data_IF_870003636675
#
_entry.id   IF_870003636675
#
_cell.length_a   1.000
_cell.length_b   1.000
_cell.length_c   1.000
_cell.angle_alpha   90.00
_cell.angle_beta   90.00
_cell.angle_gamma   90.00
#
_symmetry.space_group_name_H-M   'P 1'
#
loop_
_entity.id
_entity.type
_entity.pdbx_description
1 polymer ?
#
# COMPACT_ATOMS: atom_id res chain seq x y z
N UNK A 1 3.55 -0.75 5.27
CA UNK A 1 3.49 0.26 6.46
C UNK A 1 1.84 -0.06 6.60
N UNK A 2 1.31 0.66 6.38
CA UNK A 2 -0.48 0.70 6.14
C UNK A 2 -1.20 -0.56 7.15
N UNK A 3 -0.64 -1.30 6.66
CA UNK A 3 -1.35 -2.72 6.65
C UNK A 3 -0.22 -2.97 8.31
N UNK A 4 0.82 -2.69 8.57
CA UNK A 4 1.22 -3.26 9.89
C UNK A 4 0.71 -1.98 10.64
N UNK A 5 0.53 -1.03 10.33
CA UNK A 5 -0.25 0.27 11.41
C UNK A 5 -1.53 0.11 11.99
N UNK A 6 -2.18 -0.22 10.70
CA UNK A 6 -3.57 -0.59 10.96
C UNK A 6 -3.69 -1.85 12.08
N UNK A 7 -2.79 -3.39 11.92
CA UNK A 7 -3.39 -3.85 12.96
C UNK A 7 -3.02 -3.51 14.21
N UNK A 8 -1.36 -2.79 14.18
CA UNK A 8 -1.25 -2.66 15.57
C UNK A 8 -1.94 -1.03 16.35
N UNK A 9 -2.53 -0.42 15.45
CA UNK A 9 -3.34 0.37 16.21
C UNK A 9 -4.75 0.13 16.14
N UNK A 10 -5.42 -0.79 15.96
CA UNK A 10 -6.92 -1.54 16.19
C UNK A 10 -7.13 -0.58 15.01
N UNK A 11 -7.04 -0.42 13.67
CA UNK A 11 -7.97 0.40 13.03
C UNK A 11 -9.42 -0.20 12.51
N UNK A 12 -10.65 0.85 13.12
CA UNK A 12 -11.43 0.31 12.76
C UNK A 12 -12.10 0.06 11.24
N UNK A 13 -11.90 -0.86 10.30
CA UNK A 13 -11.68 -0.61 9.02
C UNK A 13 -13.40 -1.85 8.91
N UNK A 14 -14.39 -1.17 9.02
CA UNK A 14 -15.80 -1.55 9.18
C UNK A 14 -15.95 -2.06 7.68
N UNK A 15 -16.54 -3.04 7.44
CA UNK A 15 -16.90 -3.63 5.85
C UNK A 15 -18.30 -2.99 5.53
N UNK A 16 -18.16 -1.73 5.09
CA UNK A 16 -19.43 -0.88 4.56
C UNK A 16 -20.01 -1.71 3.33
N UNK A 17 -21.24 -1.93 3.19
CA UNK A 17 -22.04 -2.40 1.85
C UNK A 17 -21.65 -1.02 1.02
N UNK A 18 -22.07 -1.38 -0.40
CA UNK A 18 -22.41 -0.07 -1.16
C UNK A 18 -23.79 0.13 -1.13
N UNK A 19 -24.19 1.47 -0.75
CA UNK A 19 -25.19 1.82 -0.96
C UNK A 19 -25.66 2.45 -2.50
N UNK A 20 -26.56 2.17 -2.95
CA UNK A 20 -26.73 2.43 -4.75
C UNK A 20 -27.15 3.71 -4.47
N UNK A 21 -28.54 3.39 -3.45
CA UNK A 21 -29.30 5.04 -3.72
C UNK A 21 -28.35 6.31 -3.71
N UNK A 22 -27.61 6.07 -2.04
CA UNK A 22 -26.37 6.85 -2.14
C UNK A 22 -25.34 7.37 -3.12
N UNK A 23 -25.10 6.35 -3.78
CA UNK A 23 -23.96 7.18 -5.14
C UNK A 23 -24.65 7.27 -5.92
N UNK A 24 -26.15 6.98 -6.45
CA UNK A 24 -26.34 8.14 -7.51
C UNK A 24 -26.78 9.13 -7.08
N UNK A 25 -27.33 9.62 -6.18
CA UNK A 25 -27.59 10.53 -5.77
C UNK A 25 -25.98 11.69 -5.92
N UNK A 26 -25.13 10.88 -5.02
CA UNK A 26 -23.55 11.50 -5.44
C UNK A 26 -22.78 11.80 -6.80
N UNK A 27 -23.39 11.08 -7.57
CA UNK A 27 -22.77 10.83 -9.13
C UNK A 27 -22.87 11.97 -9.55
N UNK A 28 -24.11 12.78 -9.74
CA UNK A 28 -24.84 13.91 -10.18
C UNK A 28 -24.51 14.83 -9.72
N UNK A 29 -22.99 14.96 -8.66
CA UNK A 29 -22.54 16.31 -8.10
C UNK A 29 -21.68 16.31 -8.34
N UNK A 30 -20.87 17.69 -9.05
CA UNK A 30 -19.32 18.41 -8.61
C UNK A 30 -18.43 17.32 -7.58
N UNK A 31 -17.29 17.43 -8.07
CA UNK A 31 -16.10 17.11 -7.55
C UNK A 31 -15.72 18.28 -6.61
N UNK A 32 -16.18 19.25 -6.38
CA UNK A 32 -16.36 20.47 -5.23
C UNK A 32 -17.42 20.02 -4.55
N UNK A 33 -18.57 20.21 -4.72
CA UNK A 33 -19.54 19.55 -3.75
C UNK A 33 -19.89 18.13 -2.96
N UNK A 34 -18.76 17.42 -3.67
CA UNK A 34 -18.34 16.00 -2.82
C UNK A 34 -17.12 16.27 -2.31
N UNK A 35 -16.45 17.45 -2.47
CA UNK A 35 -15.73 17.83 -1.37
C UNK A 35 -16.13 18.70 0.16
N UNK A 36 -17.13 19.03 0.24
CA UNK A 36 -17.77 20.24 1.01
C UNK A 36 -18.89 19.08 1.34
N UNK A 37 -19.31 18.10 1.01
CA UNK A 37 -20.14 17.49 1.43
C UNK A 37 -18.85 16.38 2.56
N UNK A 38 -17.76 15.48 1.83
CA UNK A 38 -17.47 14.94 2.99
C UNK A 38 -16.41 15.98 4.37
N UNK A 39 -16.20 17.16 3.41
CA UNK A 39 -15.54 18.02 4.56
C UNK A 39 -16.38 18.22 6.02
N UNK A 40 -17.83 18.17 5.76
CA UNK A 40 -18.95 18.15 6.74
C UNK A 40 -18.91 17.16 7.57
N UNK A 41 -18.52 16.17 7.23
CA UNK A 41 -18.75 14.82 8.03
C UNK A 41 -17.28 14.15 8.75
N UNK A 42 -16.24 14.54 8.13
CA UNK A 42 -14.72 14.32 8.71
C UNK A 42 -13.45 15.54 7.88
N UNK A 43 -12.63 15.28 9.10
CA UNK A 43 -11.79 16.46 8.87
C UNK A 43 -10.79 15.70 7.85
N UNK A 44 -10.56 16.48 6.78
CA UNK A 44 -9.77 15.96 5.53
C UNK A 44 -8.56 15.91 6.35
N UNK A 45 -7.98 14.57 5.86
CA UNK A 45 -6.46 14.54 6.41
C UNK A 45 -5.39 14.06 5.78
N UNK A 46 -5.98 13.14 4.20
CA UNK A 46 -5.18 13.02 3.32
C UNK A 46 -5.59 13.38 2.39
N UNK A 47 -4.82 13.33 1.10
CA UNK A 47 -5.42 13.56 -0.57
C UNK A 47 -6.06 12.30 -1.44
N UNK A 48 -5.85 11.27 -0.97
CA UNK A 48 -6.26 10.11 -1.11
C UNK A 48 -7.68 10.24 -1.18
N UNK A 49 -8.68 10.13 -0.37
CA UNK A 49 -9.78 10.53 -0.47
C UNK A 49 -10.69 11.64 -1.76
N UNK A 50 -9.81 12.77 -1.62
CA UNK A 50 -10.29 13.72 -2.67
C UNK A 50 -9.23 13.67 -4.14
N UNK A 51 -8.89 12.29 -4.55
CA UNK A 51 -8.46 12.20 -5.44
C UNK A 51 -8.99 12.37 -6.78
N UNK A 52 -10.20 11.62 -6.89
CA UNK A 52 -11.04 11.51 -7.82
C UNK A 52 -12.75 11.13 -7.24
N UNK A 53 -13.45 11.60 -7.94
CA UNK A 53 -15.24 11.36 -8.06
C UNK A 53 -15.47 9.90 -6.88
N UNK A 54 -14.88 9.09 -7.49
CA UNK A 54 -14.87 7.53 -7.19
C UNK A 54 -14.65 7.57 -5.56
N UNK A 55 -13.87 7.62 -5.32
CA UNK A 55 -12.73 7.64 -3.55
C UNK A 55 -13.78 9.06 -2.72
N UNK A 56 -14.12 10.20 -3.23
CA UNK A 56 -15.50 10.84 -2.83
C UNK A 56 -16.37 10.34 -1.89
N UNK A 57 -17.08 9.70 -3.51
CA UNK A 57 -18.38 8.92 -3.10
C UNK A 57 -18.20 8.14 -2.08
N UNK A 58 -16.91 6.93 -2.29
CA UNK A 58 -16.74 5.86 -1.07
C UNK A 58 -16.33 6.24 0.10
N UNK A 59 -15.73 7.52 0.09
CA UNK A 59 -15.52 8.08 1.88
C UNK A 59 -16.88 8.48 2.23
N UNK A 60 -17.74 9.54 1.27
CA UNK A 60 -18.80 9.93 1.87
C UNK A 60 -19.75 8.61 2.35
N UNK A 61 -19.94 7.42 1.63
CA UNK A 61 -20.82 6.04 1.92
C UNK A 61 -20.24 5.53 3.00
N UNK A 62 -18.74 5.69 3.66
CA UNK A 62 -18.72 5.27 4.85
C UNK A 62 -18.69 5.62 5.88
N UNK A 63 -18.57 7.21 6.08
CA UNK A 63 -18.57 8.28 7.19
C UNK A 63 -20.06 7.61 6.87
N UNK A 64 -21.37 7.92 5.99
CA UNK A 64 -22.32 7.94 6.26
C UNK A 64 -23.47 6.95 7.21
N UNK A 65 -22.47 5.63 6.67
CA UNK A 65 -22.66 4.25 7.39
C UNK A 65 -21.98 4.44 8.70
N UNK A 66 -21.17 4.87 9.24
CA UNK A 66 -20.56 4.99 10.37
C UNK A 66 -21.41 5.76 11.07
N UNK A 67 -21.61 6.83 11.19
CA UNK A 67 -22.61 7.96 11.50
C UNK A 67 -24.41 6.89 11.84
N UNK A 68 -24.48 6.41 11.19
CA UNK A 68 -25.72 5.43 11.35
C UNK A 68 -25.61 4.38 11.82
N UNK A 69 -24.26 3.74 12.49
CA UNK A 69 -24.07 2.63 12.93
C UNK A 69 -22.86 2.45 14.32
N UNK A 70 -23.39 3.89 15.31
CA UNK A 70 -22.20 4.44 16.08
C UNK A 70 -21.82 3.28 16.64
N UNK A 71 -22.69 2.02 17.22
CA UNK A 71 -22.42 0.88 17.71
C UNK A 71 -21.79 -0.09 17.46
N UNK A 72 -21.37 -0.32 15.92
CA UNK A 72 -20.58 -1.43 15.29
C UNK A 72 -19.02 -0.81 15.52
N UNK A 73 -18.75 -1.24 16.78
CA UNK A 73 -17.27 -1.41 17.34
C UNK A 73 -16.81 -2.79 17.08
N UNK A 74 -15.89 -2.87 15.94
CA UNK A 74 -14.74 -3.90 16.05
C UNK A 74 -14.06 -4.21 16.86
N UNK A 75 -13.78 -5.31 17.90
CA UNK A 75 -12.98 -6.12 19.24
C UNK A 75 -12.01 -6.83 18.24
N UNK A 76 -10.74 -6.18 19.05
CA UNK A 76 -9.01 -6.71 18.55
C UNK A 76 -8.99 -7.47 19.93
N UNK A 77 -8.07 -8.60 19.22
CA UNK A 77 -7.59 -9.22 20.26
C UNK A 77 -5.65 -8.31 20.44
N UNK A 78 -6.01 -8.65 22.35
CA UNK A 78 -4.90 -7.08 22.35
C UNK A 78 -3.58 -8.62 22.28
N UNK A 79 -2.88 -7.24 21.50
CA UNK A 79 -1.35 -7.71 20.33
C UNK A 79 0.05 -7.50 20.90
N UNK A 80 0.60 -7.91 21.38
CA UNK A 80 1.93 -8.04 21.99
C UNK A 80 2.92 -7.87 21.00
N UNK A 81 3.57 -6.94 20.50
CA UNK A 81 3.96 -7.11 18.98
C UNK A 81 5.81 -6.61 19.40
N UNK A 82 6.48 -6.81 18.82
CA UNK A 82 7.83 -6.75 18.86
C UNK A 82 8.38 -6.62 16.91
N UNK A 83 8.22 -5.42 17.00
CA UNK A 83 8.76 -4.66 15.55
C UNK A 83 10.20 -4.69 15.15
N UNK A 84 10.79 -5.57 14.00
CA UNK A 84 12.08 -5.11 13.89
C UNK A 84 12.13 -5.06 12.72
N UNK A 85 13.05 -3.71 12.19
CA UNK A 85 13.46 -3.23 10.92
C UNK A 85 14.74 -3.58 10.32
N UNK A 86 14.96 -4.42 9.27
CA UNK A 86 16.03 -3.96 8.41
C UNK A 86 16.53 -2.89 8.09
N UNK A 87 17.51 -2.38 8.43
CA UNK A 87 17.81 -0.90 7.52
C UNK A 87 18.90 -0.92 6.75
N UNK A 88 19.02 -0.62 5.55
CA UNK A 88 20.34 -0.23 4.50
C UNK A 88 20.55 1.09 4.43
N UNK A 89 21.89 1.56 4.41
CA UNK A 89 21.99 3.06 3.77
C UNK A 89 21.02 3.19 2.07
N UNK A 90 21.30 4.17 1.75
CA UNK A 90 20.46 4.78 0.85
C UNK A 90 20.79 4.37 -0.73
N UNK A 91 22.09 4.51 -0.54
CA UNK A 91 22.96 3.79 -2.03
C UNK A 91 22.66 2.23 -2.13
N UNK A 92 23.23 1.71 -0.98
CA UNK A 92 23.02 -0.23 -1.20
C UNK A 92 21.43 -0.61 -1.03
N UNK A 93 20.49 0.05 -0.44
CA UNK A 93 19.24 -0.23 -0.47
C UNK A 93 18.72 -0.11 -2.39
N UNK A 94 19.28 0.74 -3.12
CA UNK A 94 18.83 1.31 -4.48
C UNK A 94 19.38 -0.01 -4.99
N UNK A 95 20.85 -0.05 -5.37
CA UNK A 95 21.35 -1.55 -5.69
C UNK A 95 20.68 -2.56 -5.79
N UNK A 96 20.65 -3.34 -4.42
CA UNK A 96 19.62 -4.48 -3.95
C UNK A 96 18.49 -4.21 -4.67
N UNK A 97 17.15 -3.18 -4.77
CA UNK A 97 16.15 -3.15 -5.14
C UNK A 97 16.42 -3.27 -6.58
N UNK A 98 17.91 -2.92 -7.64
CA UNK A 98 17.62 -2.91 -8.75
C UNK A 98 18.21 -4.32 -9.27
N UNK A 99 19.13 -5.16 -8.37
CA UNK A 99 19.37 -6.08 -8.56
C UNK A 99 18.12 -7.45 -8.33
N UNK A 100 17.73 -7.08 -7.69
CA UNK A 100 16.49 -7.84 -7.55
C UNK A 100 15.42 -8.00 -8.64
N UNK A 101 15.20 -6.92 -9.14
CA UNK A 101 14.34 -6.62 -10.19
C UNK A 101 15.08 -7.36 -11.63
N UNK A 102 16.58 -6.98 -11.60
CA UNK A 102 16.99 -7.82 -12.62
C UNK A 102 16.89 -9.20 -12.46
N UNK A 103 17.09 -9.98 -11.46
CA UNK A 103 17.11 -11.09 -11.17
C UNK A 103 15.73 -11.78 -11.15
N UNK A 104 14.36 -10.88 -10.90
CA UNK A 104 13.06 -11.26 -11.32
C UNK A 104 13.00 -11.49 -12.55
N UNK A 105 13.45 -10.35 -13.50
CA UNK A 105 13.15 -10.63 -14.78
C UNK A 105 14.10 -11.65 -15.33
N UNK A 106 14.93 -12.23 -15.22
CA UNK A 106 15.64 -13.55 -15.38
C UNK A 106 14.90 -15.18 -15.07
N UNK A 107 14.24 -14.82 -14.13
CA UNK A 107 13.22 -16.12 -13.49
C UNK A 107 11.81 -15.83 -13.90
N UNK A 108 11.64 -15.16 -15.03
CA UNK A 108 10.72 -15.74 -15.84
C UNK A 108 9.56 -14.55 -15.13
N UNK A 109 9.46 -13.21 -14.46
CA UNK A 109 8.42 -12.53 -14.56
C UNK A 109 7.53 -11.88 -15.61
N UNK A 110 8.02 -12.09 -16.60
CA UNK A 110 7.45 -11.56 -17.69
C UNK A 110 6.64 -12.55 -18.40
N UNK A 111 7.06 -13.87 -17.97
CA UNK A 111 6.40 -14.94 -18.63
C UNK A 111 5.17 -15.26 -17.73
N UNK A 112 5.44 -14.86 -16.46
CA UNK A 112 4.33 -15.31 -15.67
C UNK A 112 3.53 -14.25 -16.01
N UNK A 113 3.39 -12.82 -16.32
CA UNK A 113 2.20 -11.97 -16.28
C UNK A 113 1.64 -12.31 -17.69
N UNK A 114 2.64 -12.39 -18.79
CA UNK A 114 1.84 -13.29 -19.91
C UNK A 114 1.25 -14.56 -19.99
N UNK A 115 1.18 -15.17 -19.15
CA UNK A 115 0.46 -16.22 -19.10
C UNK A 115 -0.92 -16.42 -18.02
N UNK A 116 -0.68 -15.24 -17.28
CA UNK A 116 -2.21 -14.41 -16.58
C UNK A 116 -2.63 -13.63 -17.65
N UNK A 117 -2.35 -12.95 -18.36
CA UNK A 117 -3.00 -12.07 -19.96
C UNK A 117 -3.48 -13.46 -20.51
N UNK A 118 -2.67 -14.12 -20.83
CA UNK A 118 -3.12 -15.47 -21.88
C UNK A 118 -4.53 -16.18 -21.13
N UNK A 119 -4.13 -16.72 -19.56
CA UNK A 119 -5.50 -17.28 -18.97
C UNK A 119 -7.08 -16.19 -18.90
N UNK A 120 -6.87 -15.43 -19.45
CA UNK A 120 -8.14 -14.23 -19.94
C UNK A 120 -8.42 -13.58 -18.87
N UNK A 121 -7.22 -12.69 -17.90
CA UNK A 121 -7.17 -11.51 -17.31
C UNK A 121 -6.78 -10.59 -18.17
N UNK A 122 -7.94 -9.74 -17.80
CA UNK A 122 -8.07 -8.56 -18.68
C UNK A 122 -6.94 -7.32 -17.89
N UNK A 123 -6.28 -6.41 -19.24
CA UNK A 123 -5.38 -5.65 -19.07
C UNK A 123 -5.40 -4.57 -18.09
N UNK A 124 -6.74 -4.03 -17.74
CA UNK A 124 -7.38 -3.53 -16.88
C UNK A 124 -7.23 -3.79 -15.31
N UNK A 125 -7.36 -4.69 -15.37
CA UNK A 125 -6.91 -5.69 -14.02
C UNK A 125 -5.64 -5.89 -13.53
N UNK A 126 -4.87 -6.41 -14.46
CA UNK A 126 -3.39 -6.70 -14.29
C UNK A 126 -2.93 -5.29 -13.61
N UNK A 127 -2.99 -4.20 -14.44
CA UNK A 127 -2.57 -2.66 -14.78
C UNK A 127 -2.61 -2.19 -13.05
N UNK A 128 -4.03 -2.56 -12.42
CA UNK A 128 -4.39 -2.21 -11.30
C UNK A 128 -3.78 -3.11 -10.47
N UNK A 129 -3.43 -3.88 -10.35
CA UNK A 129 -2.96 -4.93 -9.37
C UNK A 129 -1.37 -4.90 -8.55
N UNK A 130 -0.63 -4.02 -9.45
CA UNK A 130 0.23 -3.40 -8.53
C UNK A 130 1.41 -3.35 -10.07
N UNK A 131 2.77 -2.84 -9.63
CA UNK A 131 3.41 -1.67 -10.36
C UNK A 131 4.61 -2.54 -11.17
N UNK A 132 4.22 -3.83 -10.69
CA UNK A 132 5.41 -5.02 -11.83
C UNK A 132 4.40 -5.49 -12.66
N UNK A 133 3.14 -5.49 -12.27
CA UNK A 133 2.02 -6.08 -13.29
C UNK A 133 1.92 -5.24 -14.39
N UNK A 134 1.25 -3.95 -13.86
CA UNK A 134 1.31 -2.95 -14.69
C UNK A 134 2.14 -2.31 -15.91
N UNK A 135 3.73 -2.46 -15.39
CA UNK A 135 4.40 -2.11 -16.49
C UNK A 135 4.99 -3.28 -17.43
N UNK A 136 4.78 -4.33 -17.11
CA UNK A 136 5.35 -5.62 -17.83
C UNK A 136 3.77 -5.76 -18.64
N UNK A 137 2.77 -5.71 -18.27
CA UNK A 137 1.45 -5.29 -19.12
C UNK A 137 1.31 -4.52 -20.59
N UNK A 138 2.03 -3.30 -19.82
CA UNK A 138 1.90 -2.13 -20.72
C UNK A 138 3.33 -2.28 -22.13
N UNK A 139 4.40 -3.43 -21.79
CA UNK A 139 5.25 -4.14 -22.55
C UNK A 139 4.85 -5.54 -23.27
N UNK A 140 4.29 -5.74 -22.74
CA UNK A 140 3.58 -7.22 -23.50
C UNK A 140 2.33 -7.00 -24.80
N UNK A 141 1.35 -5.89 -24.27
CA UNK A 141 0.68 -5.28 -25.65
C UNK A 141 1.32 -3.91 -26.27
N UNK A 142 2.56 -4.13 -26.14
CA UNK A 142 3.31 -3.06 -27.08
C UNK A 142 3.56 -1.56 -26.56
N UNK A 143 2.74 -1.16 -25.86
CA UNK A 143 2.82 0.71 -25.28
C UNK A 143 3.77 0.99 -24.69
N UNK A 144 5.09 -0.03 -24.24
CA UNK A 144 6.33 0.02 -24.17
C UNK A 144 7.55 -0.78 -24.61
N UNK A 145 8.51 -0.25 -24.89
CA UNK A 145 10.08 -1.44 -24.96
C UNK A 145 10.20 -1.39 -24.11
N UNK A 146 10.98 -2.63 -24.00
CA UNK A 146 11.79 -3.82 -22.93
C UNK A 146 12.52 -2.44 -21.99
N UNK A 147 13.23 -1.50 -22.52
CA UNK A 147 14.11 -0.92 -21.96
C UNK A 147 13.38 0.45 -21.29
N UNK A 148 12.28 0.90 -21.83
CA UNK A 148 11.28 1.55 -21.34
C UNK A 148 10.68 1.22 -19.97
N UNK A 149 9.55 -0.22 -20.24
CA UNK A 149 9.47 -0.70 -19.29
C UNK A 149 9.91 -0.74 -17.77
N UNK A 150 11.31 -1.25 -17.96
CA UNK A 150 12.27 -1.41 -17.25
C UNK A 150 12.60 -0.35 -16.61
N UNK A 151 13.13 0.42 -16.74
CA UNK A 151 13.78 2.01 -16.54
C UNK A 151 12.40 2.68 -15.66
N UNK A 152 10.86 2.57 -16.15
CA UNK A 152 9.56 3.03 -15.54
C UNK A 152 9.57 2.44 -13.90
N UNK A 153 9.84 0.92 -14.37
CA UNK A 153 9.42 0.19 -13.11
C UNK A 153 10.50 -0.12 -12.14
N UNK A 154 11.71 0.08 -12.47
CA UNK A 154 12.40 0.29 -11.43
C UNK A 154 12.98 2.24 -10.69
N UNK A 155 12.19 2.89 -11.30
CA UNK A 155 11.71 3.90 -10.79
C UNK A 155 10.97 3.86 -9.80
N UNK A 156 9.77 3.19 -10.54
CA UNK A 156 8.57 3.35 -9.38
C UNK A 156 9.04 2.14 -7.94
N UNK A 157 9.52 1.43 -8.42
CA UNK A 157 10.00 0.38 -7.16
C UNK A 157 11.03 1.45 -6.07
N UNK A 158 11.75 2.51 -6.61
CA UNK A 158 12.56 3.19 -5.78
C UNK A 158 11.74 4.28 -5.32
N UNK A 159 10.37 4.33 -5.71
CA UNK A 159 9.50 5.50 -5.13
C UNK A 159 9.28 4.47 -3.98
N UNK A 160 8.32 3.45 -4.07
CA UNK A 160 7.81 2.79 -3.20
C UNK A 160 8.27 2.54 -2.01
N UNK A 161 9.41 1.94 -2.16
CA UNK A 161 10.73 2.17 -1.22
C UNK A 161 10.92 3.27 -0.34
N UNK A 162 10.98 4.26 -0.59
CA UNK A 162 11.49 5.70 -0.01
C UNK A 162 9.92 5.98 0.41
N UNK A 163 8.65 6.05 -0.22
CA UNK A 163 7.56 5.98 0.40
C UNK A 163 7.29 5.14 1.83
N UNK A 164 7.39 3.85 1.89
CA UNK A 164 8.13 2.71 3.24
C UNK A 164 8.54 3.07 3.99
N UNK A 165 9.45 3.59 3.60
CA UNK A 165 10.47 3.89 4.77
C UNK A 165 9.74 5.47 5.43
N UNK A 166 9.48 6.45 4.66
CA UNK A 166 8.45 7.43 5.04
C UNK A 166 7.57 6.99 6.41
N UNK A 167 6.79 6.41 5.93
CA UNK A 167 5.42 5.52 6.51
C UNK A 167 6.14 5.09 8.19
N UNK A 168 6.80 3.79 7.96
CA UNK A 168 7.69 3.67 9.11
C UNK A 168 8.01 4.52 9.99
N UNK A 169 8.80 5.99 9.51
CA UNK A 169 9.75 7.03 10.02
C UNK A 169 8.11 7.96 10.73
N UNK A 170 7.58 7.63 10.49
CA UNK A 170 6.27 8.69 10.72
C UNK A 170 5.23 7.46 12.11
N UNK A 171 5.62 6.09 12.03
CA UNK A 171 4.82 4.95 13.00
C UNK A 171 5.74 5.28 13.74
N UNK A 172 7.25 5.70 14.19
CA UNK A 172 7.88 5.55 15.15
C UNK A 172 7.85 6.97 15.37
N UNK A 173 7.70 8.21 15.33
CA UNK A 173 7.12 9.41 15.83
C UNK A 173 6.08 9.60 16.30
N UNK A 174 4.81 8.34 16.01
CA UNK A 174 3.60 8.34 16.61
C UNK A 174 3.62 7.42 17.75
N UNK A 175 5.12 6.81 18.07
CA UNK A 175 5.09 5.96 19.53
C UNK A 175 5.14 4.61 19.05
N UNK A 176 5.04 4.21 17.84
CA UNK A 176 5.14 2.33 17.45
C UNK A 176 7.17 2.51 17.76
N UNK A 177 7.08 1.58 18.54
CA UNK A 177 8.46 1.16 18.27
C UNK A 177 9.10 0.17 17.32
N UNK A 178 10.14 0.29 16.65
CA UNK A 178 10.57 -0.21 15.59
C UNK A 178 11.74 -0.72 15.86
N UNK A 179 12.61 -1.67 16.35
CA UNK A 179 14.16 -2.04 16.45
C UNK A 179 14.76 -1.88 14.91
N UNK A 180 15.43 -1.24 14.99
CA UNK A 180 15.93 -1.25 13.52
C UNK A 180 17.49 -1.69 13.84
N UNK A 181 18.09 -2.97 12.46
CA UNK A 181 19.27 -3.50 12.85
C UNK A 181 19.93 -3.10 11.45
N UNK A 182 21.27 -2.89 11.62
CA UNK A 182 22.07 -2.91 10.41
C UNK A 182 21.88 -3.95 9.12
N UNK A 183 21.37 -3.90 8.29
CA UNK A 183 21.49 -4.62 7.14
C UNK A 183 22.62 -5.58 6.75
N UNK A 184 23.95 -4.78 6.90
CA UNK A 184 25.10 -6.04 6.81
C UNK A 184 25.40 -6.82 8.28
N UNK A 185 24.78 -6.30 8.94
CA UNK A 185 24.73 -7.16 10.40
C UNK A 185 24.80 -8.91 9.98
N UNK A 186 25.50 -9.93 10.23
CA UNK A 186 25.51 -10.94 10.24
C UNK A 186 24.00 -11.74 10.66
N UNK A 187 23.53 -12.78 10.12
CA UNK A 187 21.78 -13.27 9.99
C UNK A 187 22.40 -13.90 11.43
N UNK A 188 23.22 -14.59 12.10
CA UNK A 188 22.93 -14.93 13.27
C UNK A 188 23.25 -13.88 14.34
N UNK A 189 23.78 -13.28 14.35
CA UNK A 189 23.92 -11.71 15.45
C UNK A 189 22.50 -11.26 15.30
N UNK A 190 21.74 -11.03 14.06
CA UNK A 190 20.59 -10.35 14.02
C UNK A 190 19.53 -11.65 14.65
N UNK A 191 19.43 -12.83 14.80
CA UNK A 191 19.02 -13.64 15.06
C UNK A 191 19.05 -13.51 16.87
N UNK A 192 20.31 -13.66 17.27
CA UNK A 192 20.77 -13.44 18.66
C UNK A 192 20.05 -12.39 19.22
N UNK A 193 20.46 -11.00 18.48
CA UNK A 193 19.82 -9.69 18.83
C UNK A 193 17.77 -10.19 19.21
N UNK A 194 17.34 -10.64 18.14
CA UNK A 194 15.97 -10.89 17.84
C UNK A 194 15.62 -11.49 18.97
N UNK A 195 16.50 -12.53 19.66
CA UNK A 195 15.87 -13.81 20.68
C UNK A 195 16.41 -13.09 22.46
N UNK A 196 16.78 -12.30 21.74
CA UNK A 196 17.32 -11.50 23.42
C UNK A 196 16.03 -10.06 23.57
N UNK A 197 15.81 -9.39 22.76
CA UNK A 197 14.54 -8.76 22.61
C UNK A 197 13.18 -9.32 23.31
N UNK A 198 13.05 -10.72 22.96
CA UNK A 198 11.94 -11.52 23.01
C UNK A 198 11.84 -12.13 24.66
N UNK A 199 13.18 -12.35 25.62
CA UNK A 199 13.48 -12.69 26.62
C UNK A 199 13.11 -11.50 27.74
N UNK A 200 12.75 -10.28 27.20
CA UNK A 200 12.53 -8.97 28.21
C UNK A 200 10.85 -8.60 27.76
#
# INVERSE_FOLDING_TARGET
GLYIESVLKEYQLIEVPKNAELRQNLEEKSHNELIEILSSMKKLHNTTDTKNAENLIRAIEIESFNKSNPKLILEFPEINSLNIGINYDRESRRKRITERLESRMKQGMIEEVKSILESGVSEESLIAYGVEYKYITYYLVGKLSYDNMFAKLNTEIHRFAKRQMTWFRRMQKNGTKIHWIDGYTPLEDKIHYVKDLLKK
#
